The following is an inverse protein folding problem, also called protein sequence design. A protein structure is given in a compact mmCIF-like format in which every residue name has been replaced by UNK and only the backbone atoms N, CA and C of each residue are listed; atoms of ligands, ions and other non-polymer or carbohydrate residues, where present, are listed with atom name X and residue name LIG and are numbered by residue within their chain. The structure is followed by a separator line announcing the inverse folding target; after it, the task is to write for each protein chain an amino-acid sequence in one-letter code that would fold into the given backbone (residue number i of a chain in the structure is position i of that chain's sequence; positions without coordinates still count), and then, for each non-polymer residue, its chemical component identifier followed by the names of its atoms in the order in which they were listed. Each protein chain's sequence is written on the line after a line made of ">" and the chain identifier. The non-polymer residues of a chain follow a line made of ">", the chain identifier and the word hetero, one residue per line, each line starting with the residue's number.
data_IF_788159282789
#
_entry.id   IF_788159282789
#
_cell.length_a   1.000
_cell.length_b   1.000
_cell.length_c   1.000
_cell.angle_alpha   90.00
_cell.angle_beta   90.00
_cell.angle_gamma   90.00
#
_symmetry.space_group_name_H-M   'P 1'
#
loop_
_entity.id
_entity.type
_entity.pdbx_description
1 polymer ?
#
# COMPACT_ATOMS: atom_id res chain seq x y z
N UNK A 1 -0.61 27.61 -13.71
CA UNK A 1 -0.40 27.38 -14.85
C UNK A 1 -0.07 25.72 -15.51
N UNK A 2 -0.38 26.23 -16.59
CA UNK A 2 -1.19 24.57 -16.85
C UNK A 2 0.14 24.03 -18.12
N UNK A 3 0.82 22.48 -17.63
CA UNK A 3 1.82 21.92 -18.15
C UNK A 3 1.77 21.58 -19.64
N UNK A 4 1.90 21.89 -20.68
CA UNK A 4 1.83 20.57 -21.92
C UNK A 4 2.78 19.26 -21.64
N UNK A 5 2.67 18.94 -20.73
CA UNK A 5 3.90 17.85 -20.33
C UNK A 5 2.14 17.04 -19.73
N UNK A 6 2.35 15.37 -20.61
CA UNK A 6 1.85 14.22 -19.57
C UNK A 6 2.77 12.93 -19.36
N UNK A 7 2.70 12.92 -17.43
CA UNK A 7 4.03 11.93 -17.30
C UNK A 7 3.81 10.40 -17.88
N UNK A 8 4.89 9.97 -17.99
CA UNK A 8 4.90 8.56 -18.78
C UNK A 8 5.82 7.89 -17.70
N UNK A 9 5.92 6.46 -18.15
CA UNK A 9 7.59 6.06 -17.47
C UNK A 9 7.87 4.77 -18.28
N UNK A 10 8.80 4.33 -18.52
CA UNK A 10 9.61 3.42 -19.49
C UNK A 10 9.31 2.01 -18.69
N UNK A 11 9.06 2.26 -17.44
CA UNK A 11 8.71 1.11 -16.40
C UNK A 11 7.35 0.29 -16.09
N UNK A 12 7.20 -0.32 -16.89
CA UNK A 12 5.66 -1.21 -16.74
C UNK A 12 5.29 -1.51 -15.17
N UNK A 13 6.18 -2.09 -14.20
CA UNK A 13 5.80 -2.21 -12.81
C UNK A 13 5.89 -0.59 -12.19
N UNK A 14 6.33 0.54 -12.66
CA UNK A 14 6.17 1.40 -12.12
C UNK A 14 5.06 2.05 -12.49
N UNK A 15 4.19 2.18 -13.61
CA UNK A 15 2.84 2.21 -14.66
C UNK A 15 1.79 1.34 -13.51
N UNK A 16 2.69 0.22 -12.96
CA UNK A 16 1.47 -0.56 -12.34
C UNK A 16 1.21 -0.14 -11.21
N UNK A 17 2.21 0.30 -10.23
CA UNK A 17 2.19 0.75 -8.93
C UNK A 17 1.38 2.29 -8.55
N UNK A 18 1.26 2.92 -9.82
CA UNK A 18 0.54 4.17 -9.62
C UNK A 18 -0.93 4.28 -10.32
N UNK A 19 -1.02 2.92 -11.33
CA UNK A 19 -2.47 2.46 -11.51
C UNK A 19 -3.08 1.93 -10.00
N UNK A 20 -1.87 1.13 -8.90
CA UNK A 20 -2.48 0.75 -7.95
C UNK A 20 -2.91 1.11 -6.73
N UNK A 21 -2.38 2.76 -6.65
CA UNK A 21 -2.42 4.01 -5.42
C UNK A 21 -4.03 3.63 -4.98
N UNK A 22 -3.56 4.36 -3.77
CA UNK A 22 -4.93 4.14 -2.89
C UNK A 22 -5.56 6.07 -3.65
N UNK A 23 -6.80 5.39 -3.99
CA UNK A 23 -8.01 6.87 -4.48
C UNK A 23 -8.84 6.97 -3.90
N UNK A 24 -9.45 5.95 -3.27
CA UNK A 24 -10.78 6.24 -2.31
C UNK A 24 -12.11 5.20 -3.03
N UNK A 25 -13.09 5.21 -2.77
CA UNK A 25 -14.47 4.36 -2.91
C UNK A 25 -14.85 5.24 -3.82
N UNK A 26 -15.13 4.63 -4.96
CA UNK A 26 -16.38 5.05 -6.31
C UNK A 26 -17.47 4.09 -6.22
N UNK A 27 -18.65 4.60 -6.78
CA UNK A 27 -19.79 4.23 -7.09
C UNK A 27 -19.70 3.73 -8.34
N UNK A 28 -19.89 2.20 -8.54
CA UNK A 28 -19.79 1.62 -10.17
C UNK A 28 -21.13 1.51 -10.22
N UNK A 29 -21.68 1.91 -11.60
CA UNK A 29 -23.35 1.07 -11.66
C UNK A 29 -22.90 -0.04 -12.11
N UNK A 30 -23.98 -1.26 -11.85
CA UNK A 30 -24.28 -2.54 -12.36
C UNK A 30 -24.26 -2.27 -14.13
N UNK A 31 -23.76 -3.36 -14.42
CA UNK A 31 -24.07 -3.52 -16.01
C UNK A 31 -25.13 -4.07 -16.30
N UNK A 32 -25.71 -4.65 -15.63
CA UNK A 32 -27.13 -5.52 -15.69
C UNK A 32 -28.82 -5.01 -15.13
N UNK A 33 -28.54 -3.89 -14.21
CA UNK A 33 -29.34 -3.33 -13.11
C UNK A 33 -29.22 -1.89 -12.69
N UNK A 34 -29.65 -0.78 -13.22
CA UNK A 34 -28.98 0.50 -12.83
C UNK A 34 -29.52 0.89 -11.56
N UNK A 35 -29.72 0.27 -10.58
CA UNK A 35 -30.31 0.10 -9.10
C UNK A 35 -29.24 -0.20 -8.63
N UNK A 36 -28.39 -1.45 -9.09
CA UNK A 36 -27.27 -2.16 -8.20
C UNK A 36 -26.19 -1.42 -8.38
N UNK A 37 -25.94 -0.24 -7.21
CA UNK A 37 -24.65 0.28 -6.50
C UNK A 37 -23.82 -0.17 -6.04
N UNK A 38 -22.78 -0.57 -6.43
CA UNK A 38 -21.51 -1.37 -5.82
C UNK A 38 -20.43 -0.28 -5.44
N UNK A 39 -19.84 0.16 -4.03
CA UNK A 39 -19.34 1.17 -3.88
C UNK A 39 -17.87 0.09 -3.62
N UNK A 40 -16.98 0.28 -4.25
CA UNK A 40 -15.54 -0.36 -4.34
C UNK A 40 -14.72 0.69 -4.42
N UNK A 41 -13.23 0.28 -3.87
CA UNK A 41 -12.05 1.24 -4.36
C UNK A 41 -11.70 1.27 -5.92
N UNK A 42 -11.39 2.33 -6.45
CA UNK A 42 -11.52 3.15 -8.21
C UNK A 42 -10.46 2.27 -8.65
N UNK A 43 -11.04 1.56 -9.58
CA UNK A 43 -9.93 0.56 -10.48
C UNK A 43 -9.13 1.50 -11.33
N UNK A 44 -7.73 0.60 -11.23
CA UNK A 44 -6.64 0.91 -11.91
C UNK A 44 -7.01 0.91 -13.54
N UNK A 45 -6.18 2.00 -14.60
CA UNK A 45 -5.93 1.76 -15.68
C UNK A 45 -4.57 2.27 -15.85
N UNK A 46 -4.23 1.08 -17.07
CA UNK A 46 -2.55 1.21 -17.73
C UNK A 46 -2.94 1.43 -19.19
N UNK A 47 -2.49 2.87 -19.80
CA UNK A 47 -2.08 2.99 -21.09
C UNK A 47 -0.68 2.61 -21.87
N UNK A 48 -0.73 2.44 -23.11
CA UNK A 48 1.26 2.44 -23.40
C UNK A 48 1.14 2.87 -24.55
N UNK A 49 1.97 3.08 -25.29
CA UNK A 49 2.46 3.92 -26.70
C UNK A 49 3.94 3.17 -26.55
N UNK A 50 3.90 3.17 -28.27
CA UNK A 50 4.68 2.11 -28.82
C UNK A 50 6.01 3.13 -29.79
N UNK A 51 5.42 4.27 -29.43
CA UNK A 51 6.21 5.32 -30.43
C UNK A 51 7.76 5.41 -29.59
N UNK A 52 8.54 5.67 -29.90
CA UNK A 52 9.93 6.07 -30.14
C UNK A 52 9.82 7.37 -29.44
N UNK A 53 10.73 7.38 -28.29
CA UNK A 53 11.38 8.43 -27.56
C UNK A 53 12.47 9.60 -28.23
N UNK A 54 11.95 10.83 -27.92
CA UNK A 54 13.08 11.55 -28.77
C UNK A 54 13.65 12.72 -27.48
N UNK A 55 14.84 13.27 -28.26
CA UNK A 55 15.82 13.72 -27.13
C UNK A 55 15.15 15.31 -27.01
N UNK A 56 15.18 15.95 -25.65
CA UNK A 56 15.16 17.45 -25.37
C UNK A 56 15.74 18.45 -26.50
N UNK A 57 17.34 17.86 -27.22
CA UNK A 57 17.52 19.10 -27.95
C UNK A 57 17.21 18.76 -29.50
N UNK A 58 16.03 17.94 -29.72
CA UNK A 58 15.40 18.04 -31.35
C UNK A 58 14.67 18.89 -31.58
N UNK A 59 14.63 19.58 -32.85
CA UNK A 59 14.20 20.74 -33.33
C UNK A 59 12.77 21.41 -32.58
N UNK A 60 12.53 19.46 -33.27
CA UNK A 60 10.48 19.40 -32.60
C UNK A 60 10.35 19.63 -31.80
N UNK A 61 11.29 19.66 -30.37
CA UNK A 61 10.91 19.49 -29.03
C UNK A 61 11.22 21.15 -28.55
N UNK A 62 11.97 21.77 -28.79
CA UNK A 62 13.02 22.89 -29.14
C UNK A 62 11.80 24.00 -29.22
N UNK A 63 10.68 23.63 -30.31
CA UNK A 63 10.12 24.60 -31.24
C UNK A 63 8.53 24.58 -30.37
N UNK A 64 7.99 23.46 -29.57
CA UNK A 64 6.96 23.48 -28.65
C UNK A 64 7.09 23.88 -27.62
N UNK A 65 8.44 23.39 -27.00
CA UNK A 65 8.93 23.83 -25.63
C UNK A 65 8.78 25.43 -25.57
N UNK A 66 9.63 25.95 -26.59
CA UNK A 66 9.69 27.48 -27.02
C UNK A 66 8.16 28.65 -27.43
N UNK A 67 7.34 27.74 -27.79
CA UNK A 67 6.04 28.26 -28.24
C UNK A 67 4.80 28.03 -27.31
N UNK A 68 4.94 26.86 -26.39
CA UNK A 68 4.46 26.99 -24.95
C UNK A 68 4.24 28.20 -23.95
N UNK A 69 5.20 28.81 -24.52
CA UNK A 69 5.92 30.16 -23.08
C UNK A 69 5.24 31.73 -24.16
N UNK A 70 5.27 31.33 -25.14
CA UNK A 70 4.58 32.30 -26.11
C UNK A 70 3.20 32.71 -26.28
N UNK A 71 3.28 34.06 -25.78
CA UNK A 71 2.10 34.53 -25.12
C UNK A 71 1.23 34.58 -26.58
N UNK A 72 0.11 33.95 -27.13
CA UNK A 72 -0.37 34.13 -28.80
C UNK A 72 -1.89 35.16 -28.90
N UNK A 73 -1.86 35.89 -27.05
CA UNK A 73 -2.95 36.28 -28.03
C UNK A 73 -3.09 38.19 -28.13
N UNK A 74 -1.95 38.27 -28.49
CA UNK A 74 -1.62 39.22 -29.04
C UNK A 74 -1.20 39.23 -31.00
N UNK A 75 0.00 38.89 -30.72
CA UNK A 75 0.27 38.89 -32.03
C UNK A 75 0.93 37.03 -32.50
N UNK A 76 0.03 36.41 -33.20
CA UNK A 76 -0.15 34.92 -33.38
C UNK A 76 0.17 34.55 -34.94
N UNK A 77 0.47 35.29 -35.46
CA UNK A 77 0.78 35.14 -37.09
C UNK A 77 2.03 34.22 -37.08
N UNK A 78 2.39 33.51 -38.36
CA UNK A 78 3.14 32.82 -38.33
C UNK A 78 4.12 33.16 -38.27
N UNK A 79 4.79 34.34 -39.36
CA UNK A 79 5.81 35.24 -39.62
C UNK A 79 6.15 35.79 -37.62
N UNK A 80 5.64 36.22 -36.94
CA UNK A 80 5.95 36.31 -35.72
C UNK A 80 6.49 35.74 -34.75
N UNK A 81 5.44 34.40 -34.94
CA UNK A 81 5.90 33.26 -33.98
C UNK A 81 7.30 32.60 -34.71
N UNK A 82 7.77 32.90 -35.70
CA UNK A 82 8.85 32.31 -36.28
C UNK A 82 10.04 33.00 -35.75
N UNK A 83 9.87 34.34 -35.83
CA UNK A 83 10.51 35.24 -35.08
C UNK A 83 11.05 35.12 -33.98
N UNK A 84 9.70 35.42 -33.30
CA UNK A 84 9.96 34.76 -31.70
C UNK A 84 10.45 33.55 -31.06
N UNK A 85 10.84 32.53 -32.01
CA UNK A 85 11.20 31.09 -31.83
C UNK A 85 12.79 31.26 -32.20
N UNK A 86 12.75 32.15 -33.64
CA UNK A 86 14.58 32.56 -33.69
C UNK A 86 14.95 33.51 -32.55
N UNK A 87 14.59 34.35 -32.21
CA UNK A 87 15.02 35.17 -30.94
C UNK A 87 15.18 34.27 -29.56
N UNK A 88 14.26 33.15 -29.62
CA UNK A 88 14.70 32.90 -28.11
C UNK A 88 15.73 31.12 -28.79
N UNK A 89 16.54 31.35 -29.36
CA UNK A 89 16.89 30.28 -29.93
C UNK A 89 16.63 29.14 -29.97
N UNK A 90 15.45 29.02 -30.81
CA UNK A 90 14.69 27.45 -30.71
C UNK A 90 14.87 26.95 -32.15
N UNK A 91 14.89 27.97 -32.95
CA UNK A 91 15.13 27.43 -34.53
C UNK A 91 16.63 28.49 -35.13
N UNK A 92 17.18 28.07 -36.03
CA UNK A 92 18.23 29.17 -36.55
C UNK A 92 17.60 29.97 -37.53
N UNK A 93 17.85 30.93 -38.41
CA UNK A 93 17.27 31.88 -39.24
C UNK A 93 17.14 31.31 -40.50
N UNK A 94 17.85 30.17 -40.98
CA UNK A 94 17.61 29.68 -42.08
C UNK A 94 16.55 29.20 -41.92
N UNK A 95 16.26 28.39 -41.21
CA UNK A 95 14.71 27.91 -40.84
C UNK A 95 13.41 28.37 -40.66
N UNK A 96 13.39 29.33 -40.28
CA UNK A 96 12.48 30.72 -40.22
C UNK A 96 11.98 31.41 -41.64
N UNK A 97 13.27 31.49 -42.28
CA UNK A 97 13.14 31.93 -43.73
C UNK A 97 12.46 31.04 -44.38
N UNK A 98 12.53 29.58 -44.15
CA UNK A 98 12.11 28.16 -45.06
C UNK A 98 10.83 28.02 -44.46
N UNK A 99 10.05 28.11 -43.17
CA UNK A 99 8.82 27.89 -42.89
C UNK A 99 8.48 29.19 -43.30
N UNK A 100 8.48 30.48 -43.43
CA UNK A 100 7.76 31.20 -43.82
C UNK A 100 7.58 30.91 -45.23
N UNK A 101 8.12 30.18 -46.19
CA UNK A 101 8.06 29.74 -47.72
C UNK A 101 7.08 28.93 -47.96
N UNK A 102 6.54 29.17 -49.08
CA UNK A 102 4.98 28.52 -49.70
C UNK A 102 5.05 26.93 -49.93
N UNK A 103 6.44 26.70 -50.01
CA UNK A 103 6.77 25.48 -50.35
C UNK A 103 7.36 24.51 -49.01
N UNK A 104 7.55 24.85 -47.50
CA UNK A 104 8.12 24.32 -46.60
C UNK A 104 7.05 24.45 -45.01
N UNK A 105 6.08 25.55 -45.51
CA UNK A 105 5.68 25.80 -44.33
C UNK A 105 4.61 24.84 -43.21
N UNK A 106 4.64 23.97 -44.32
CA UNK A 106 3.63 22.42 -43.98
C UNK A 106 5.34 21.70 -42.73
N UNK A 107 6.21 22.20 -43.03
CA UNK A 107 7.10 21.58 -41.87
C UNK A 107 7.04 21.55 -40.70
N UNK A 108 7.07 23.10 -40.06
CA UNK A 108 6.46 23.83 -39.54
C UNK A 108 5.16 23.27 -38.85
N UNK A 109 3.91 23.11 -39.27
CA UNK A 109 2.80 23.03 -39.20
C UNK A 109 2.85 21.08 -38.58
N UNK A 110 3.46 20.78 -38.95
CA UNK A 110 3.50 19.32 -38.95
C UNK A 110 4.27 19.08 -38.05
N UNK A 111 5.15 19.75 -37.07
CA UNK A 111 5.82 19.99 -35.75
C UNK A 111 5.02 20.47 -34.58
N UNK A 112 4.38 21.08 -34.52
CA UNK A 112 3.62 22.23 -33.61
C UNK A 112 2.09 21.31 -33.89
N UNK A 113 1.68 20.52 -34.57
CA UNK A 113 0.12 19.41 -34.50
C UNK A 113 0.67 18.11 -34.19
N UNK A 114 2.03 17.60 -33.87
CA UNK A 114 2.80 16.25 -33.89
C UNK A 114 2.40 16.09 -32.24
N UNK A 115 2.29 15.03 -31.54
CA UNK A 115 2.71 15.00 -30.13
C UNK A 115 3.76 13.90 -30.52
N UNK A 116 5.32 14.29 -28.99
CA UNK A 116 6.19 13.57 -28.92
C UNK A 116 6.10 12.83 -27.51
N UNK A 117 7.22 11.97 -27.25
CA UNK A 117 7.50 11.14 -26.32
C UNK A 117 8.67 11.63 -25.96
N UNK A 118 9.04 12.50 -25.49
CA UNK A 118 10.48 12.98 -24.90
C UNK A 118 11.21 12.23 -23.58
N UNK A 119 12.04 11.92 -23.79
CA UNK A 119 13.53 11.19 -23.12
C UNK A 119 14.20 12.36 -22.53
N UNK A 120 13.56 12.99 -20.95
CA UNK A 120 14.23 13.79 -20.33
C UNK A 120 15.53 13.90 -19.76
N UNK A 121 16.41 14.32 -19.30
CA UNK A 121 18.16 14.65 -19.24
C UNK A 121 18.40 13.87 -17.79
N UNK A 122 17.32 13.14 -17.05
CA UNK A 122 17.12 12.99 -15.71
C UNK A 122 17.85 12.97 -14.55
N UNK A 123 18.13 14.90 -14.58
CA UNK A 123 18.69 15.79 -13.59
C UNK A 123 18.05 15.94 -12.71
N UNK A 124 16.83 15.16 -12.34
CA UNK A 124 15.99 14.74 -11.51
C UNK A 124 15.80 13.55 -10.56
N UNK A 125 16.15 13.23 -9.88
CA UNK A 125 16.84 11.65 -8.95
C UNK A 125 14.88 10.80 -8.38
N UNK A 126 14.20 11.90 -8.52
CA UNK A 126 12.74 11.14 -8.37
C UNK A 126 12.24 10.47 -10.01
N UNK A 127 12.13 12.01 -10.94
CA UNK A 127 12.45 11.20 -12.37
C UNK A 127 12.78 10.04 -13.01
N UNK A 128 14.06 9.72 -12.31
CA UNK A 128 15.18 8.92 -12.80
C UNK A 128 14.57 7.81 -11.90
N UNK A 129 14.15 7.49 -10.70
CA UNK A 129 13.41 6.54 -10.03
C UNK A 129 12.58 6.00 -10.90
N UNK A 130 11.45 6.82 -10.70
CA UNK A 130 10.46 6.37 -11.65
C UNK A 130 10.29 5.90 -13.12
N UNK A 131 11.55 5.80 -13.67
CA UNK A 131 11.99 6.11 -15.19
C UNK A 131 10.96 7.31 -15.57
N UNK A 132 10.54 7.87 -15.46
CA UNK A 132 9.94 8.59 -16.18
C UNK A 132 10.29 9.56 -17.62
N UNK A 133 9.05 9.69 -18.22
CA UNK A 133 9.30 10.25 -19.74
C UNK A 133 7.95 10.89 -19.39
N UNK A 134 7.85 12.08 -20.74
CA UNK A 134 6.77 12.91 -21.11
C UNK A 134 5.96 12.86 -22.57
N UNK A 135 4.93 13.05 -22.33
CA UNK A 135 4.35 13.18 -23.92
C UNK A 135 4.01 14.51 -23.98
N UNK A 136 4.69 15.02 -24.84
CA UNK A 136 4.87 16.95 -24.79
C UNK A 136 3.84 17.16 -26.18
N UNK A 137 2.54 17.34 -25.43
CA UNK A 137 1.92 17.82 -26.84
C UNK A 137 1.77 18.50 -27.63
N UNK A 138 1.49 18.73 -29.09
CA UNK A 138 2.08 19.67 -29.89
C UNK A 138 0.38 20.82 -30.20
N UNK A 139 -0.42 20.04 -30.41
CA UNK A 139 -1.86 20.51 -30.12
C UNK A 139 -2.16 21.81 -30.67
N UNK A 140 -1.51 22.99 -31.55
CA UNK A 140 -1.75 24.35 -31.95
C UNK A 140 -2.44 24.12 -33.23
N UNK A 141 -3.64 24.60 -33.39
CA UNK A 141 -4.19 25.06 -34.61
C UNK A 141 -3.34 25.94 -35.94
N UNK A 142 -3.75 25.57 -36.87
CA UNK A 142 -3.09 26.63 -38.05
C UNK A 142 -4.11 27.18 -38.59
N UNK A 143 -4.34 28.39 -38.40
CA UNK A 143 -6.09 29.50 -39.56
C UNK A 143 -5.00 30.03 -40.59
N UNK A 144 -5.41 29.45 -42.07
CA UNK A 144 -5.10 29.70 -43.08
C UNK A 144 -5.84 31.08 -43.10
N UNK A 145 -5.38 32.19 -43.74
CA UNK A 145 -6.07 33.54 -44.01
C UNK A 145 -5.01 34.09 -45.75
N UNK A 146 -5.88 35.06 -46.24
CA UNK A 146 -4.90 35.42 -47.47
C UNK A 146 -3.38 34.24 -48.00
N UNK A 147 -2.64 34.79 -46.58
CA UNK A 147 -0.86 34.44 -46.75
C UNK A 147 -0.80 33.30 -45.97
N UNK A 148 0.70 32.80 -46.44
CA UNK A 148 0.97 32.07 -44.95
C UNK A 148 1.53 32.25 -43.89
N UNK A 149 2.64 33.61 -44.08
CA UNK A 149 3.13 34.39 -43.54
C UNK A 149 2.13 35.31 -42.14
N UNK A 150 0.93 35.21 -42.80
CA UNK A 150 -0.44 35.86 -42.39
C UNK A 150 -1.37 35.18 -41.44
N UNK A 151 -1.02 33.44 -41.70
CA UNK A 151 -2.13 33.16 -41.03
C UNK A 151 -1.39 32.85 -39.49
N UNK A 152 -2.62 32.35 -38.91
CA UNK A 152 -2.69 32.49 -37.35
C UNK A 152 -2.39 30.89 -36.97
N UNK A 153 -1.55 31.31 -35.97
CA UNK A 153 -1.31 29.86 -34.74
C UNK A 153 -2.35 29.74 -33.78
N UNK A 154 -2.83 29.12 -32.93
CA UNK A 154 -4.03 28.76 -32.18
C UNK A 154 -3.78 27.88 -31.17
N UNK A 155 -4.25 28.01 -29.98
CA UNK A 155 -3.84 26.67 -28.96
C UNK A 155 -5.20 25.77 -29.46
N UNK A 156 -5.18 24.72 -29.63
CA UNK A 156 -6.03 23.41 -29.69
C UNK A 156 -5.85 22.69 -28.70
N UNK A 157 -7.21 21.44 -28.64
CA UNK A 157 -7.68 21.23 -27.93
C UNK A 157 -7.82 19.77 -28.31
N UNK A 158 -7.09 18.72 -28.09
CA UNK A 158 -6.91 16.87 -28.33
C UNK A 158 -7.10 15.87 -26.87
N UNK A 159 -8.29 15.44 -27.28
CA UNK A 159 -8.13 14.07 -26.66
C UNK A 159 -7.03 13.20 -26.48
N UNK A 160 -6.15 13.21 -25.87
CA UNK A 160 -4.58 12.70 -25.50
C UNK A 160 -5.11 10.52 -25.70
N UNK A 161 -6.17 10.18 -25.64
CA UNK A 161 -6.07 9.11 -25.80
C UNK A 161 -6.23 8.49 -27.14
N UNK A 162 -6.15 8.96 -28.28
CA UNK A 162 -5.73 8.72 -29.68
C UNK A 162 -4.12 8.64 -29.54
N UNK A 163 -3.44 8.70 -28.51
CA UNK A 163 -2.14 8.94 -29.05
C UNK A 163 -1.43 7.07 -28.01
N UNK A 164 -2.55 6.59 -27.59
CA UNK A 164 -2.12 5.44 -26.36
C UNK A 164 -2.85 4.26 -27.65
N UNK A 165 -2.57 3.08 -27.58
CA UNK A 165 -3.01 1.79 -27.76
C UNK A 165 -4.27 2.04 -27.58
N UNK A 166 -5.46 0.93 -28.30
CA UNK A 166 -6.31 0.90 -27.81
C UNK A 166 -6.32 -0.32 -26.72
N UNK A 167 -5.82 -1.16 -27.17
CA UNK A 167 -5.42 -2.01 -26.02
C UNK A 167 -5.42 -1.56 -24.66
N UNK A 168 -5.59 -1.59 -23.39
CA UNK A 168 -5.11 -0.83 -22.22
C UNK A 168 -5.50 -2.19 -21.26
N UNK A 169 -4.37 -1.60 -19.73
CA UNK A 169 -4.54 -2.88 -18.95
C UNK A 169 -5.91 -2.31 -18.03
N UNK A 170 -6.21 -3.21 -17.45
CA UNK A 170 -7.26 -3.03 -16.23
C UNK A 170 -6.91 -3.69 -15.03
N UNK A 171 -7.14 -2.57 -13.58
CA UNK A 171 -6.63 -3.45 -12.42
C UNK A 171 -7.99 -2.92 -11.39
N UNK A 172 -8.42 -4.15 -11.22
CA UNK A 172 -9.65 -4.41 -9.99
C UNK A 172 -9.00 -3.37 -8.67
N UNK A 173 -10.05 -2.26 -8.43
CA UNK A 173 -9.63 -1.85 -6.87
C UNK A 173 -9.51 -2.79 -6.30
N UNK A 174 -9.94 -3.86 -5.61
CA UNK A 174 -10.26 -4.69 -4.77
C UNK A 174 -8.25 -5.61 -4.89
N UNK A 175 -8.11 -6.22 -6.11
CA UNK A 175 -6.86 -6.27 -6.30
C UNK A 175 -5.79 -5.16 -5.90
N UNK A 176 -5.48 -3.76 -5.88
CA UNK A 176 -4.55 -2.84 -5.81
C UNK A 176 -3.74 -3.35 -4.74
N UNK A 177 -4.00 -3.61 -3.25
CA UNK A 177 -3.25 -3.79 -2.14
C UNK A 177 -2.54 -4.86 -2.26
N UNK A 178 -3.28 -5.93 -2.74
CA UNK A 178 -1.98 -7.46 -3.20
C UNK A 178 -1.10 -7.01 -4.18
N UNK A 179 -1.33 -6.19 -5.21
CA UNK A 179 -0.44 -5.89 -6.28
C UNK A 179 0.86 -5.00 -5.49
N UNK A 180 0.31 -4.18 -4.69
CA UNK A 180 1.51 -3.25 -3.90
C UNK A 180 2.45 -3.92 -3.04
N UNK A 181 1.79 -5.08 -2.24
CA UNK A 181 2.47 -5.64 -1.40
C UNK A 181 3.54 -7.09 -2.40
N UNK A 182 3.00 -7.31 -3.23
CA UNK A 182 4.04 -8.47 -4.12
C UNK A 182 5.34 -7.28 -5.10
N UNK A 183 4.83 -5.79 -5.19
CA UNK A 183 5.59 -4.69 -5.86
C UNK A 183 6.73 -4.15 -4.51
N UNK A 184 6.25 -4.57 -3.92
CA UNK A 184 7.46 -4.12 -2.35
C UNK A 184 8.34 -5.21 -2.28
N UNK A 185 7.62 -5.95 -2.83
CA UNK A 185 9.44 -7.24 -2.75
C UNK A 185 10.20 -7.45 -4.23
N UNK A 186 9.75 -6.69 -5.07
CA UNK A 186 10.58 -6.22 -5.97
C UNK A 186 11.19 -4.59 -6.01
N UNK A 187 11.33 -4.06 -5.00
CA UNK A 187 11.47 -2.73 -4.91
C UNK A 187 10.67 -1.34 -5.59
N UNK A 188 9.70 -1.87 -5.58
CA UNK A 188 8.74 -0.77 -5.94
C UNK A 188 7.56 -0.34 -5.40
N UNK A 189 8.14 0.90 -4.47
CA UNK A 189 7.07 1.35 -3.32
C UNK A 189 7.34 2.90 -3.13
N UNK A 190 6.64 3.33 -2.40
CA UNK A 190 6.89 4.93 -2.26
C UNK A 190 8.27 5.29 -2.06
N UNK A 191 8.84 4.43 -1.19
CA UNK A 191 10.26 5.13 -0.57
C UNK A 191 11.48 5.20 -1.64
N UNK A 192 11.23 3.77 -2.54
CA UNK A 192 11.99 3.92 -3.41
C UNK A 192 11.71 4.86 -4.96
N UNK A 193 10.82 5.25 -5.13
CA UNK A 193 10.08 5.86 -6.17
C UNK A 193 10.27 7.33 -6.17
N UNK A 194 10.16 7.94 -4.60
CA UNK A 194 10.70 9.13 -4.40
C UNK A 194 11.15 8.99 -3.04
N UNK A 195 12.18 10.16 -3.80
CA UNK A 195 13.68 10.06 -2.64
C UNK A 195 13.27 11.12 -2.02
N UNK A 196 12.46 11.98 -1.76
CA UNK A 196 11.96 12.88 -0.88
C UNK A 196 11.74 11.93 0.50
N UNK A 197 12.46 13.06 2.31
CA UNK A 197 12.66 11.91 3.25
C UNK A 197 11.10 11.68 3.45
N UNK A 198 10.13 12.67 3.16
CA UNK A 198 9.13 12.16 3.70
C UNK A 198 8.22 10.76 3.04
N UNK A 199 8.74 10.98 1.98
CA UNK A 199 8.12 9.21 1.70
C UNK A 199 8.82 8.40 2.48
N UNK A 200 10.22 8.28 2.48
CA UNK A 200 11.09 7.42 3.08
C UNK A 200 10.52 7.16 5.08
N UNK A 201 10.10 8.43 5.34
CA UNK A 201 9.71 7.92 6.77
C UNK A 201 8.44 7.17 6.88
N UNK A 202 7.59 7.51 5.75
CA UNK A 202 5.90 7.66 5.78
C UNK A 202 6.21 5.71 5.68
N UNK A 203 7.04 5.46 4.92
CA UNK A 203 7.18 3.96 4.44
C UNK A 203 7.54 3.53 5.75
N UNK A 204 8.67 3.83 6.44
CA UNK A 204 9.06 2.89 7.50
C UNK A 204 7.97 2.94 8.97
N UNK A 205 7.13 3.96 8.76
CA UNK A 205 6.15 4.21 9.81
C UNK A 205 4.84 2.63 9.62
N UNK A 206 4.64 3.07 8.21
CA UNK A 206 3.56 1.88 7.46
C UNK A 206 4.02 0.53 7.91
N UNK A 207 5.79 0.17 7.35
CA UNK A 207 6.19 -1.19 7.58
C UNK A 207 6.47 -1.58 9.18
N UNK A 208 6.59 -0.74 9.71
CA UNK A 208 6.91 -0.91 11.33
C UNK A 208 5.52 -1.29 11.51
N UNK A 209 4.19 -0.35 11.29
CA UNK A 209 2.98 -0.96 11.84
C UNK A 209 2.24 -1.98 11.11
N UNK A 210 2.88 -2.40 9.93
CA UNK A 210 2.26 -3.78 9.53
C UNK A 210 2.98 -5.05 10.03
N UNK A 211 4.29 -5.02 10.82
CA UNK A 211 5.14 -5.97 11.12
C UNK A 211 4.78 -5.80 13.19
N UNK A 212 3.85 -5.18 13.40
CA UNK A 212 4.47 -4.28 15.10
C UNK A 212 3.42 -5.88 15.52
N UNK A 213 3.89 -6.96 15.81
CA UNK A 213 3.78 -7.58 16.94
C UNK A 213 3.61 -6.68 18.38
N UNK A 214 2.50 -6.37 19.22
CA UNK A 214 2.68 -6.15 20.73
C UNK A 214 3.82 -5.83 21.04
N UNK A 215 4.70 -4.80 20.89
CA UNK A 215 5.69 -4.24 21.68
C UNK A 215 5.22 -4.46 23.36
N UNK A 216 6.26 -5.38 24.06
CA UNK A 216 5.65 -5.34 25.58
C UNK A 216 6.36 -4.07 26.05
N UNK A 217 5.86 -3.36 27.16
CA UNK A 217 6.57 -2.69 27.85
C UNK A 217 8.01 -2.69 28.34
N UNK A 218 8.58 -1.59 27.89
CA UNK A 218 10.10 -1.52 28.96
C UNK A 218 9.77 -1.69 30.26
N UNK A 219 10.37 -2.99 30.97
CA UNK A 219 10.63 -3.27 32.29
C UNK A 219 12.28 -3.47 32.73
N UNK A 220 12.43 -2.28 33.56
CA UNK A 220 14.03 -2.17 33.90
C UNK A 220 14.35 -3.52 34.59
N UNK A 221 15.20 -3.88 34.76
CA UNK A 221 15.63 -5.03 35.22
C UNK A 221 15.97 -4.73 36.43
N UNK A 222 15.48 -5.42 37.63
CA UNK A 222 15.66 -4.99 39.15
C UNK A 222 15.94 -6.44 39.46
N UNK A 223 17.19 -7.03 40.00
CA UNK A 223 17.65 -8.18 40.68
C UNK A 223 16.72 -8.78 41.47
N UNK A 224 16.43 -8.23 42.01
CA UNK A 224 15.19 -8.46 42.62
C UNK A 224 13.94 -9.86 42.41
N UNK A 225 13.95 -9.11 40.99
CA UNK A 225 12.53 -10.07 40.36
C UNK A 225 13.39 -11.62 39.91
N UNK A 226 14.40 -11.79 40.17
CA UNK A 226 15.38 -12.86 39.93
C UNK A 226 14.75 -13.95 40.93
N UNK A 227 14.66 -13.33 41.90
CA UNK A 227 14.32 -14.21 43.59
C UNK A 227 12.69 -14.46 43.76
N UNK A 228 12.03 -13.09 42.96
CA UNK A 228 10.41 -13.45 42.85
C UNK A 228 10.14 -14.64 41.98
N UNK A 229 11.02 -14.48 40.40
CA UNK A 229 11.28 -16.07 39.52
C UNK A 229 11.68 -17.10 40.25
N UNK A 230 12.43 -17.22 40.85
CA UNK A 230 13.29 -18.57 41.68
C UNK A 230 11.86 -19.34 42.34
N UNK A 231 11.16 -18.29 43.19
CA UNK A 231 10.32 -18.59 44.04
C UNK A 231 9.03 -19.03 42.99
N UNK A 232 8.67 -18.36 41.50
CA UNK A 232 7.91 -19.09 40.84
C UNK A 232 7.81 -19.90 39.58
N UNK A 233 9.42 -20.86 40.16
CA UNK A 233 9.70 -21.99 39.24
C UNK A 233 9.58 -23.21 39.52
N UNK A 234 8.86 -23.17 40.59
CA UNK A 234 8.03 -24.71 41.10
C UNK A 234 6.79 -25.32 40.47
N UNK A 235 6.69 -26.03 39.85
CA UNK A 235 5.87 -26.46 39.12
C UNK A 235 5.15 -26.58 37.47
N UNK A 236 6.11 -27.01 36.59
CA UNK A 236 5.86 -27.82 35.31
C UNK A 236 4.80 -28.80 35.32
N UNK A 237 3.16 -28.01 35.11
CA UNK A 237 2.21 -29.19 34.22
C UNK A 237 3.00 -29.66 32.82
N UNK A 238 3.85 -30.45 32.57
CA UNK A 238 3.84 -31.15 31.43
C UNK A 238 2.95 -32.07 30.73
N UNK A 239 2.67 -31.83 29.67
CA UNK A 239 1.77 -32.68 28.80
C UNK A 239 1.77 -34.42 28.91
N UNK A 240 2.60 -34.82 29.38
CA UNK A 240 3.17 -36.34 30.38
C UNK A 240 2.13 -35.75 31.25
N UNK A 241 1.35 -35.36 32.20
CA UNK A 241 0.86 -35.37 33.73
C UNK A 241 -0.65 -35.63 32.65
N UNK A 242 -1.56 -34.84 31.83
CA UNK A 242 -2.77 -35.21 31.48
C UNK A 242 -2.57 -36.44 30.76
N UNK A 243 -1.86 -37.10 30.27
CA UNK A 243 -1.96 -38.46 29.80
C UNK A 243 -1.98 -39.51 30.96
N UNK A 244 -1.50 -38.82 32.51
CA UNK A 244 -1.97 -39.90 33.70
C UNK A 244 -3.07 -40.10 34.21
N UNK A 245 -3.66 -41.15 33.69
CA UNK A 245 -5.12 -41.50 34.50
C UNK A 245 -5.34 -41.24 35.97
N UNK A 246 -4.13 -41.61 36.61
CA UNK A 246 -4.26 -41.02 38.11
C UNK A 246 -4.49 -39.55 38.16
N UNK A 247 -4.02 -38.56 37.65
CA UNK A 247 -3.92 -37.12 37.55
C UNK A 247 -5.49 -36.76 37.33
N UNK A 248 -6.67 -37.30 36.20
CA UNK A 248 -7.58 -37.29 35.84
C UNK A 248 -8.17 -37.44 37.06
N UNK A 249 -8.40 -38.94 37.76
CA UNK A 249 -9.46 -39.50 38.49
C UNK A 249 -9.01 -38.94 39.58
N UNK A 250 -7.71 -38.42 40.32
CA UNK A 250 -7.61 -37.33 41.29
C UNK A 250 -8.35 -35.85 41.58
N UNK A 251 -8.32 -35.33 40.21
CA UNK A 251 -8.89 -34.21 40.06
C UNK A 251 -10.51 -34.13 40.10
N UNK A 252 -10.79 -35.44 39.86
CA UNK A 252 -12.07 -35.50 39.09
C UNK A 252 -12.73 -35.61 41.13
N UNK A 253 -12.13 -36.51 41.71
CA UNK A 253 -12.48 -37.07 42.92
C UNK A 253 -12.50 -35.85 43.70
N UNK A 254 -11.34 -34.75 43.84
CA UNK A 254 -11.12 -33.90 44.75
C UNK A 254 -12.64 -32.83 44.54
N UNK A 255 -12.71 -32.54 43.13
CA UNK A 255 -13.88 -31.20 42.63
C UNK A 255 -15.07 -32.24 42.96
N UNK A 256 -15.41 -33.92 42.26
CA UNK A 256 -16.73 -34.05 42.81
C UNK A 256 -17.29 -33.99 44.18
N UNK A 257 -16.24 -34.28 44.94
CA UNK A 257 -16.30 -34.24 46.62
C UNK A 257 -17.05 -32.80 47.06
N UNK A 258 -16.44 -31.73 47.08
CA UNK A 258 -16.70 -29.84 47.01
C UNK A 258 -17.96 -29.19 46.21
N UNK A 259 -17.91 -29.80 44.61
CA UNK A 259 -19.26 -29.38 44.08
C UNK A 259 -20.18 -30.73 43.27
N UNK A 260 -21.29 -30.13 43.18
CA UNK A 260 -22.46 -30.82 42.64
C UNK A 260 -22.59 -30.67 41.07
N UNK A 261 -21.81 -30.43 40.32
CA UNK A 261 -21.81 -30.41 39.15
C UNK A 261 -21.56 -31.02 38.00
N UNK A 262 -20.95 -30.46 36.83
CA UNK A 262 -20.65 -31.53 36.13
C UNK A 262 -19.34 -31.11 35.52
N UNK A 263 -18.16 -31.42 36.63
CA UNK A 263 -16.68 -31.86 36.43
C UNK A 263 -16.18 -31.85 35.19
N UNK A 264 -16.65 -32.41 34.38
CA UNK A 264 -16.09 -32.70 32.93
C UNK A 264 -16.09 -30.94 32.09
N UNK A 265 -16.74 -29.96 32.86
CA UNK A 265 -16.80 -28.49 31.89
C UNK A 265 -15.51 -27.76 32.46
N UNK A 266 -15.31 -28.21 33.42
CA UNK A 266 -14.06 -27.83 33.87
C UNK A 266 -12.68 -28.71 33.39
N UNK A 267 -12.56 -29.73 33.28
CA UNK A 267 -11.81 -30.59 32.58
C UNK A 267 -11.36 -30.19 31.53
N UNK A 268 -12.13 -29.97 30.04
CA UNK A 268 -11.89 -29.25 29.24
C UNK A 268 -11.18 -28.04 29.49
N UNK A 269 -11.59 -26.91 30.40
CA UNK A 269 -10.84 -26.24 30.17
C UNK A 269 -9.21 -26.67 31.03
N UNK A 270 -8.79 -27.43 31.35
CA UNK A 270 -7.80 -28.07 31.94
C UNK A 270 -7.07 -28.51 30.83
N UNK A 271 -7.83 -29.14 29.83
CA UNK A 271 -7.13 -29.80 28.51
C UNK A 271 -6.67 -28.70 28.04
N UNK A 272 -7.31 -27.31 27.60
CA UNK A 272 -6.66 -25.97 26.92
C UNK A 272 -5.52 -25.15 27.89
N UNK A 273 -5.74 -24.98 28.73
CA UNK A 273 -4.84 -24.81 30.13
C UNK A 273 -3.34 -25.60 29.49
N UNK A 274 -3.22 -26.89 29.12
CA UNK A 274 -2.12 -27.42 29.13
C UNK A 274 -1.59 -27.54 27.69
N UNK A 275 -2.79 -27.48 26.64
CA UNK A 275 -2.59 -27.49 25.14
C UNK A 275 -1.55 -26.44 24.51
N UNK A 276 -1.81 -25.73 25.34
CA UNK A 276 -0.70 -24.16 25.20
C UNK A 276 0.77 -24.29 25.23
N UNK A 277 1.86 -24.79 24.52
CA UNK A 277 3.30 -24.46 24.48
C UNK A 277 3.58 -23.49 24.15
N UNK A 278 3.36 -22.14 24.85
CA UNK A 278 3.75 -20.99 24.77
C UNK A 278 4.18 -20.15 26.29
N UNK A 279 5.56 -20.57 26.42
CA UNK A 279 6.13 -20.33 27.92
C UNK A 279 5.89 -18.70 28.49
N UNK A 280 6.16 -17.78 26.76
CA UNK A 280 5.72 -16.27 27.76
C UNK A 280 4.49 -16.09 28.47
N UNK A 281 3.47 -17.05 28.03
CA UNK A 281 2.29 -16.56 27.89
C UNK A 281 1.08 -17.41 29.15
N UNK A 282 1.64 -17.79 30.51
CA UNK A 282 1.56 -18.53 30.99
C UNK A 282 0.05 -17.46 32.06
N UNK A 283 0.60 -16.28 32.57
CA UNK A 283 -0.45 -15.69 33.42
C UNK A 283 -1.79 -15.19 32.65
N UNK A 284 -1.62 -14.81 30.89
CA UNK A 284 -2.54 -15.00 30.27
C UNK A 284 -3.50 -16.12 30.31
N UNK A 285 -2.97 -17.44 30.12
CA UNK A 285 -3.43 -18.41 29.73
C UNK A 285 -4.42 -19.20 31.49
N UNK A 286 -3.36 -18.63 32.46
CA UNK A 286 -4.25 -19.08 33.69
C UNK A 286 -5.46 -18.02 33.69
N UNK A 287 -5.20 -16.71 33.14
CA UNK A 287 -5.87 -15.76 33.95
C UNK A 287 -7.27 -16.13 32.70
N UNK A 288 -7.48 -17.14 31.45
CA UNK A 288 -8.51 -17.24 30.65
C UNK A 288 -9.04 -18.90 31.45
N UNK A 289 -7.92 -19.35 31.93
CA UNK A 289 -8.54 -21.01 32.40
C UNK A 289 -9.37 -20.00 33.79
N UNK A 290 -9.12 -19.10 34.76
CA UNK A 290 -10.14 -19.19 35.85
C UNK A 290 -11.22 -18.35 35.20
N UNK A 291 -10.85 -17.20 34.41
CA UNK A 291 -12.70 -16.58 33.42
C UNK A 291 -13.04 -18.21 32.96
N UNK A 292 -12.89 -18.78 32.54
CA UNK A 292 -13.61 -19.94 32.00
C UNK A 292 -14.32 -20.74 32.93
N UNK A 293 -13.53 -21.13 34.25
CA UNK A 293 -13.91 -21.54 35.37
C UNK A 293 -14.88 -20.68 35.98
N UNK A 294 -14.99 -19.62 36.05
CA UNK A 294 -15.85 -18.47 36.62
C UNK A 294 -17.26 -18.66 36.34
N UNK A 295 -17.15 -18.51 34.60
CA UNK A 295 -18.25 -19.11 34.33
C UNK A 295 -19.03 -20.20 34.70
N UNK A 296 -18.62 -21.36 34.14
CA UNK A 296 -18.88 -22.25 34.70
C UNK A 296 -19.72 -22.31 36.23
N UNK A 297 -18.80 -21.58 37.25
CA UNK A 297 -19.38 -21.72 38.37
C UNK A 297 -20.52 -20.65 38.47
N UNK A 298 -20.82 -19.87 37.43
CA UNK A 298 -21.67 -18.67 37.33
C UNK A 298 -23.22 -19.76 36.65
N UNK A 299 -22.96 -20.45 36.59
CA UNK A 299 -24.15 -21.04 35.23
C UNK A 299 -24.59 -22.23 36.41
N UNK A 300 -23.76 -22.59 37.73
CA UNK A 300 -24.35 -23.51 38.54
C UNK A 300 -24.49 -22.74 39.89
N UNK A 301 -25.32 -21.73 39.77
CA UNK A 301 -25.38 -20.95 40.91
C UNK A 301 -24.66 -19.74 41.88
N UNK A 302 -23.80 -19.70 41.30
CA UNK A 302 -22.31 -19.04 42.40
C UNK A 302 -22.69 -17.70 42.09
N UNK A 303 -22.55 -16.76 43.52
CA UNK A 303 -22.34 -15.11 43.10
C UNK A 303 -20.96 -14.83 42.73
N UNK A 304 -20.95 -13.44 42.04
CA UNK A 304 -19.62 -13.01 41.12
C UNK A 304 -18.40 -12.91 42.22
N UNK A 305 -18.44 -13.37 43.53
CA UNK A 305 -17.45 -12.83 44.45
C UNK A 305 -17.35 -13.87 44.80
N UNK A 306 -18.02 -15.36 44.86
CA UNK A 306 -17.58 -16.26 45.29
C UNK A 306 -17.25 -17.37 44.24
N UNK A 307 -17.52 -17.13 43.23
CA UNK A 307 -16.92 -17.77 41.84
C UNK A 307 -15.47 -16.86 41.44
N UNK A 308 -15.24 -16.14 41.75
CA UNK A 308 -13.38 -15.39 41.88
C UNK A 308 -12.83 -16.30 42.75
N UNK A 309 -12.98 -16.31 44.33
CA UNK A 309 -12.61 -17.05 45.23
C UNK A 309 -12.58 -18.79 44.75
N UNK A 310 -13.00 -18.92 44.37
CA UNK A 310 -13.54 -20.42 43.89
C UNK A 310 -12.68 -21.20 43.02
N UNK A 311 -12.89 -19.92 41.65
CA UNK A 311 -11.81 -20.18 40.00
C UNK A 311 -10.18 -20.18 40.99
N UNK A 312 -9.72 -18.76 41.80
CA UNK A 312 -9.06 -19.06 42.39
C UNK A 312 -8.11 -20.51 42.98
N UNK A 313 -9.34 -21.00 43.90
CA UNK A 313 -9.04 -22.35 44.70
C UNK A 313 -8.67 -23.45 43.49
N UNK A 314 -9.65 -23.61 42.78
CA UNK A 314 -9.54 -24.87 41.53
C UNK A 314 -8.64 -24.41 40.56
N UNK A 315 -7.61 -23.25 40.64
CA UNK A 315 -6.51 -22.94 39.75
C UNK A 315 -5.40 -23.61 40.79
N UNK A 316 -5.51 -23.54 41.84
CA UNK A 316 -4.23 -23.60 42.74
C UNK A 316 -4.45 -25.08 43.10
N UNK A 317 -5.74 -25.57 43.48
CA UNK A 317 -5.93 -27.02 43.92
C UNK A 317 -5.48 -28.25 42.60
N UNK A 318 -5.50 -27.84 41.10
CA UNK A 318 -5.09 -28.19 40.07
C UNK A 318 -3.79 -28.26 40.10
N UNK A 319 -2.61 -27.25 40.44
CA UNK A 319 -1.65 -27.10 40.39
C UNK A 319 -0.89 -28.16 41.75
N UNK A 320 -1.67 -28.02 42.83
CA UNK A 320 -1.31 -29.08 43.92
C UNK A 320 -1.04 -30.44 43.72
N UNK A 321 -2.15 -30.13 43.01
CA UNK A 321 -2.52 -32.10 42.76
C UNK A 321 -1.35 -32.15 41.55
N UNK A 322 -0.85 -31.59 40.90
CA UNK A 322 -0.10 -31.96 39.60
C UNK A 322 1.92 -32.16 40.08
N UNK A 323 2.21 -30.92 41.15
CA UNK A 323 3.27 -31.40 41.70
C UNK A 323 3.15 -32.60 42.53
N UNK A 324 2.04 -33.05 43.25
CA UNK A 324 2.09 -34.39 43.59
C UNK A 324 2.25 -35.21 42.71
N UNK A 325 1.54 -35.24 41.83
CA UNK A 325 2.00 -36.56 40.49
C UNK A 325 3.13 -36.49 40.15
N UNK A 326 3.80 -35.21 39.44
CA UNK A 326 5.24 -34.90 38.77
C UNK A 326 6.39 -35.90 40.08
N UNK A 327 6.29 -35.58 41.91
CA UNK A 327 6.93 -36.40 42.29
C UNK A 327 6.91 -37.69 42.36
N UNK A 328 6.05 -38.24 42.49
CA UNK A 328 5.97 -39.73 42.20
C UNK A 328 6.53 -40.22 40.91
N UNK A 329 6.56 -39.55 40.04
CA UNK A 329 7.01 -40.47 38.50
C UNK A 329 8.22 -39.80 38.70
N UNK A 330 8.96 -39.29 39.86
CA UNK A 330 10.36 -39.37 39.36
C UNK A 330 10.98 -40.22 40.37
N UNK A 331 10.20 -41.09 41.39
CA UNK A 331 10.86 -42.18 41.85
C UNK A 331 10.55 -43.33 41.66
#
# INVERSE_FOLDING_TARGET
>A
MCTRLLDLTTNPLVALYFACEEYGKVCYKGIEDEEDTKTQEANGVIFFNKKYSVSTNEINIKVISSLSQIDLSNDNTLESILRKLTERQAISKELEERWKSKEYYEEFINIIQNNYIVTPPYNNERLSRQCGMFLLAGCFNFVYTESISQSGIEKGYKDLRDEFDRKFFYISGENKKAILEELDTYNINEATLFPELEHQLSYIKNKKNAKTKASSEFIKFDSNDIKTQIIKSDIEISENIIKNKNFKDTVFKTLSEKYNFDIQKIWVLVEDWVSIIDWYRQESVISRFKVGVQRVLLENGFNKEEAKIESEYISDKIVDIASIVSERSEK
#
